data_IF_578454074931
#
_entry.id   IF_578454074931
#
_cell.length_a   1.000
_cell.length_b   1.000
_cell.length_c   1.000
_cell.angle_alpha   90.00
_cell.angle_beta   90.00
_cell.angle_gamma   90.00
#
_symmetry.space_group_name_H-M   'P 1'
#
loop_
_entity.id
_entity.type
_entity.pdbx_description
1 polymer ?
#
# COMPACT_ATOMS: atom_id res chain seq x y z
N UNK A 1 5.36 41.81 -44.67
CA UNK A 1 4.72 41.14 -43.37
C UNK A 1 3.90 39.48 -44.10
N UNK A 2 4.99 38.88 -43.69
CA UNK A 2 5.75 38.38 -42.82
C UNK A 2 5.21 37.36 -42.22
N UNK A 3 5.43 35.90 -42.41
CA UNK A 3 5.69 34.62 -41.83
C UNK A 3 4.90 34.82 -40.15
N UNK A 4 3.96 35.26 -39.52
CA UNK A 4 3.28 35.06 -38.29
C UNK A 4 2.15 34.34 -37.93
N UNK A 5 2.05 33.02 -38.59
CA UNK A 5 0.65 32.10 -38.49
C UNK A 5 0.70 30.79 -39.07
N UNK A 6 2.20 30.05 -38.74
CA UNK A 6 2.47 28.98 -38.84
C UNK A 6 3.41 28.45 -38.04
N UNK A 7 3.59 29.14 -37.22
CA UNK A 7 4.93 28.53 -36.17
C UNK A 7 4.06 28.95 -34.29
N UNK A 8 3.19 28.68 -34.09
CA UNK A 8 1.94 28.30 -32.78
C UNK A 8 1.45 26.88 -32.51
N UNK A 9 1.88 25.88 -33.49
CA UNK A 9 1.56 24.60 -33.19
C UNK A 9 2.77 23.84 -32.72
N UNK A 10 3.66 24.26 -32.75
CA UNK A 10 5.16 22.80 -32.44
C UNK A 10 5.77 23.20 -31.32
N UNK A 11 5.38 24.00 -30.40
CA UNK A 11 6.11 23.76 -29.17
C UNK A 11 5.00 23.36 -28.51
N UNK A 12 4.05 22.53 -28.47
CA UNK A 12 3.66 21.89 -27.39
C UNK A 12 3.48 20.49 -26.87
N UNK A 13 4.04 20.21 -27.87
CA UNK A 13 4.32 18.62 -28.18
C UNK A 13 5.82 18.38 -27.94
N UNK A 14 6.49 19.65 -27.19
CA UNK A 14 8.07 18.37 -26.29
C UNK A 14 7.31 19.01 -24.75
N UNK A 15 6.54 18.81 -24.03
CA UNK A 15 6.39 19.05 -22.45
C UNK A 15 5.82 17.38 -22.15
N UNK A 16 5.78 16.59 -22.75
CA UNK A 16 4.94 15.54 -22.86
C UNK A 16 6.19 13.96 -22.51
N UNK A 17 7.50 14.71 -21.92
CA UNK A 17 8.35 13.79 -22.15
C UNK A 17 9.31 14.04 -20.97
N UNK A 18 8.75 14.65 -19.70
CA UNK A 18 9.47 14.36 -17.94
C UNK A 18 8.58 13.57 -17.79
N UNK A 19 9.46 11.96 -18.34
CA UNK A 19 9.67 10.74 -16.43
C UNK A 19 10.77 11.27 -15.68
N UNK A 20 9.79 12.54 -14.73
CA UNK A 20 10.80 12.68 -13.90
C UNK A 20 10.52 11.20 -12.48
N UNK A 21 11.81 11.08 -11.97
CA UNK A 21 12.08 10.08 -10.74
C UNK A 21 10.78 10.36 -9.53
N UNK A 22 10.56 9.44 -8.86
CA UNK A 22 10.10 9.69 -7.98
C UNK A 22 11.55 10.01 -6.75
N UNK A 23 11.21 11.62 -6.67
CA UNK A 23 12.22 11.98 -5.94
C UNK A 23 12.31 12.32 -4.28
N UNK A 24 12.58 11.18 -3.72
CA UNK A 24 12.90 10.93 -2.18
C UNK A 24 13.35 12.13 -2.01
N UNK A 25 12.57 13.22 -0.93
CA UNK A 25 13.06 14.43 -0.02
C UNK A 25 14.11 14.10 1.41
N UNK A 26 14.89 14.85 1.12
CA UNK A 26 15.57 14.12 2.99
C UNK A 26 15.74 15.54 3.47
N UNK A 27 15.05 16.38 4.67
CA UNK A 27 15.27 17.83 4.79
C UNK A 27 14.75 18.65 4.14
N UNK A 28 13.82 18.57 3.34
CA UNK A 28 13.59 19.57 1.76
C UNK A 28 14.22 19.35 0.95
N UNK A 29 15.30 18.65 0.86
CA UNK A 29 16.23 18.26 -0.53
C UNK A 29 16.12 16.97 -1.18
N UNK A 30 16.05 17.23 -2.77
CA UNK A 30 16.35 15.89 -3.46
C UNK A 30 17.57 14.95 -2.74
N UNK A 31 17.21 13.58 -2.38
CA UNK A 31 18.41 12.79 -1.51
C UNK A 31 18.92 12.16 -2.85
N UNK A 32 20.12 12.46 -3.13
CA UNK A 32 21.19 11.72 -3.98
C UNK A 32 21.16 10.41 -4.42
N UNK A 33 21.01 9.69 -3.30
CA UNK A 33 20.95 8.47 -3.41
C UNK A 33 19.98 7.67 -2.91
N UNK A 34 18.40 8.00 -3.45
CA UNK A 34 17.70 7.53 -2.02
C UNK A 34 17.74 5.79 -1.58
N UNK A 35 18.00 4.98 -1.85
CA UNK A 35 18.77 3.86 -1.85
C UNK A 35 19.76 2.90 -2.77
N UNK A 36 20.92 2.78 -1.78
CA UNK A 36 21.93 1.73 -2.60
C UNK A 36 21.35 0.52 -2.37
N UNK A 37 21.09 -0.70 -3.53
CA UNK A 37 20.15 -2.24 -3.27
C UNK A 37 19.33 -2.27 -4.11
N UNK A 38 19.07 -1.34 -5.49
CA UNK A 38 18.01 -1.62 -5.97
C UNK A 38 17.98 -3.24 -6.82
N UNK A 39 16.77 -3.82 -6.71
CA UNK A 39 16.20 -5.20 -6.92
C UNK A 39 16.67 -5.29 -8.31
N UNK A 40 16.98 -6.50 -9.11
CA UNK A 40 17.27 -6.72 -10.46
C UNK A 40 16.00 -6.70 -11.73
N UNK A 41 16.03 -6.49 -12.10
CA UNK A 41 14.65 -6.75 -13.51
C UNK A 41 15.32 -8.42 -14.13
N UNK A 42 14.36 -9.18 -14.27
CA UNK A 42 14.34 -10.84 -14.30
C UNK A 42 13.97 -11.07 -15.32
N UNK A 43 13.87 -11.63 -16.58
CA UNK A 43 13.34 -12.75 -17.60
C UNK A 43 12.99 -13.96 -16.51
N UNK A 44 11.58 -13.93 -16.44
CA UNK A 44 10.89 -15.81 -16.04
C UNK A 44 11.34 -16.22 -17.40
N UNK A 45 11.63 -17.88 -17.07
CA UNK A 45 11.69 -19.16 -18.01
C UNK A 45 11.20 -20.16 -16.91
N UNK A 46 11.86 -21.81 -17.61
CA UNK A 46 11.19 -22.67 -17.23
C UNK A 46 12.38 -22.68 -15.91
N UNK A 47 13.11 -22.23 -14.98
CA UNK A 47 13.69 -22.32 -13.86
C UNK A 47 13.03 -21.27 -12.92
N UNK A 48 11.97 -21.19 -13.42
CA UNK A 48 10.83 -20.53 -11.76
C UNK A 48 9.65 -21.33 -11.95
N UNK A 49 9.37 -21.67 -10.63
CA UNK A 49 7.59 -21.73 -10.15
C UNK A 49 7.12 -20.53 -10.09
N UNK A 50 6.04 -20.58 -10.25
CA UNK A 50 5.15 -19.21 -10.83
C UNK A 50 3.93 -19.70 -9.58
N UNK A 51 3.44 -18.73 -8.94
CA UNK A 51 2.38 -18.57 -8.24
C UNK A 51 1.32 -17.39 -9.15
N UNK A 52 0.25 -16.99 -9.49
CA UNK A 52 -0.85 -16.17 -10.08
C UNK A 52 -1.20 -15.33 -8.20
N UNK A 53 -1.50 -14.37 -8.72
CA UNK A 53 -2.33 -12.95 -7.59
C UNK A 53 -3.34 -14.06 -7.01
N UNK A 54 -3.93 -15.29 -7.67
CA UNK A 54 -4.65 -15.96 -6.96
C UNK A 54 -4.53 -16.85 -6.04
N UNK A 55 -3.73 -17.49 -5.92
CA UNK A 55 -2.71 -18.09 -5.34
C UNK A 55 -2.81 -18.18 -3.74
N UNK A 56 -3.22 -19.49 -2.80
CA UNK A 56 -3.67 -20.26 -1.84
C UNK A 56 -2.85 -19.42 -1.11
N UNK A 57 -1.46 -19.57 -1.56
CA UNK A 57 -0.37 -19.53 -0.44
C UNK A 57 -0.01 -17.98 -0.56
N UNK A 58 -0.47 -16.98 -1.27
CA UNK A 58 -0.80 -15.82 -0.96
C UNK A 58 -1.38 -15.23 0.07
N UNK A 59 -1.06 -14.09 0.78
CA UNK A 59 -1.34 -13.67 1.78
C UNK A 59 -1.96 -12.09 1.83
N UNK A 60 -2.93 -11.95 1.74
CA UNK A 60 -3.20 -10.17 1.21
C UNK A 60 -3.99 -9.81 2.45
N UNK A 61 -3.31 -8.27 2.46
CA UNK A 61 -3.43 -7.86 4.13
C UNK A 61 -3.78 -5.96 3.30
N UNK A 62 -4.74 -5.48 4.33
CA UNK A 62 -5.95 -4.11 3.72
C UNK A 62 -6.68 -5.02 3.12
N UNK A 63 -7.11 -3.97 2.23
CA UNK A 63 -8.31 -4.08 1.07
C UNK A 63 -8.05 -4.53 -0.28
N UNK A 64 -8.40 -5.14 -1.06
CA UNK A 64 -8.09 -5.19 -2.60
C UNK A 64 -9.15 -5.85 -3.32
N UNK A 65 -9.58 -5.23 -4.63
CA UNK A 65 -10.34 -5.78 -5.34
C UNK A 65 -10.31 -6.72 -5.71
N UNK A 66 -11.72 -7.88 -6.65
CA UNK A 66 -11.25 -9.09 -7.00
C UNK A 66 -10.30 -9.31 -7.93
N UNK A 67 -9.24 -7.76 -8.49
CA UNK A 67 -7.87 -8.28 -9.75
C UNK A 67 -6.84 -8.25 -8.47
N UNK A 68 -7.41 -8.39 -6.77
CA UNK A 68 -6.25 -8.20 -6.18
C UNK A 68 -4.81 -6.88 -6.60
N UNK A 69 -6.04 -5.53 -6.80
CA UNK A 69 -5.62 -4.43 -6.75
C UNK A 69 -5.83 -3.45 -5.38
N UNK A 70 -4.90 -3.17 -4.86
CA UNK A 70 -5.67 -2.46 -3.87
C UNK A 70 -4.86 -1.18 -3.76
N UNK A 71 -5.85 -0.14 -4.15
CA UNK A 71 -5.36 1.84 -4.40
C UNK A 71 -5.68 2.03 -2.68
N UNK A 72 -5.02 2.25 -2.03
CA UNK A 72 -5.43 3.58 -0.62
C UNK A 72 -3.91 3.96 -0.54
N UNK A 73 -3.77 5.39 -0.39
CA UNK A 73 -3.26 7.10 -0.83
C UNK A 73 -2.72 6.89 -1.87
N UNK A 74 -2.40 8.62 -2.05
CA UNK A 74 -2.70 9.73 -1.92
C UNK A 74 -3.89 10.70 -2.76
N UNK A 75 -4.67 11.66 -1.87
CA UNK A 75 -5.67 12.38 -2.50
C UNK A 75 -4.64 13.47 -3.23
N UNK A 76 -5.27 13.91 -4.52
CA UNK A 76 -5.45 14.71 -5.69
C UNK A 76 -4.45 16.48 -5.66
N UNK A 77 -3.46 16.24 -6.41
CA UNK A 77 -2.40 17.28 -7.06
C UNK A 77 -1.24 16.98 -7.61
N UNK A 78 -1.30 16.27 -8.38
CA UNK A 78 -0.24 15.87 -9.45
C UNK A 78 1.31 16.46 -8.60
N UNK A 79 2.13 15.32 -8.09
CA UNK A 79 3.05 14.42 -8.58
C UNK A 79 3.23 13.36 -7.96
N UNK A 80 3.06 12.23 -9.06
CA UNK A 80 4.08 10.78 -8.72
C UNK A 80 3.96 9.92 -7.08
N UNK A 81 2.67 10.36 -6.53
CA UNK A 81 2.55 9.78 -5.02
C UNK A 81 2.45 7.80 -5.03
N UNK A 82 3.28 7.76 -3.86
CA UNK A 82 3.67 6.04 -4.20
C UNK A 82 2.32 5.63 -3.61
N UNK A 83 2.21 4.09 -4.12
CA UNK A 83 0.70 3.33 -4.53
C UNK A 83 0.81 1.79 -2.99
N UNK A 84 0.14 2.00 -2.30
CA UNK A 84 0.74 0.46 -1.33
C UNK A 84 -0.92 0.14 -1.08
N UNK A 85 -0.85 -1.50 -1.92
CA UNK A 85 -1.40 -2.75 -0.94
C UNK A 85 -0.38 -3.05 -0.30
N UNK A 86 -1.06 -3.96 0.82
CA UNK A 86 0.33 -4.66 1.54
C UNK A 86 0.15 -5.79 1.58
N UNK A 87 0.80 -6.33 0.34
CA UNK A 87 1.40 -8.06 0.62
C UNK A 87 1.87 -8.31 1.11
N UNK A 88 1.60 -9.24 2.46
CA UNK A 88 2.56 -9.67 3.79
C UNK A 88 2.49 -11.61 2.71
N UNK A 89 3.35 -11.85 2.05
CA UNK A 89 3.33 -13.81 1.63
C UNK A 89 4.50 -14.12 2.95
N UNK A 90 3.57 -15.19 3.12
CA UNK A 90 4.46 -16.44 3.16
C UNK A 90 5.25 -17.06 2.72
N UNK A 91 6.72 -16.93 2.60
CA UNK A 91 7.48 -17.64 1.78
C UNK A 91 8.18 -19.41 2.65
N UNK A 92 7.66 -20.11 2.57
CA UNK A 92 8.31 -21.37 2.97
C UNK A 92 9.58 -21.76 1.77
N UNK A 93 10.93 -20.93 2.06
CA UNK A 93 11.84 -21.56 1.48
C UNK A 93 12.49 -22.85 2.22
N UNK A 94 12.26 -24.18 1.29
CA UNK A 94 12.57 -25.12 2.10
C UNK A 94 13.93 -25.60 1.97
N UNK A 95 14.89 -26.02 3.26
CA UNK A 95 15.97 -25.99 3.50
C UNK A 95 16.77 -26.78 2.61
N UNK A 96 16.60 -27.05 1.96
CA UNK A 96 17.67 -27.96 0.52
C UNK A 96 18.04 -27.39 -0.21
N UNK A 97 17.80 -26.17 -0.73
CA UNK A 97 17.43 -25.38 -2.15
C UNK A 97 18.84 -24.80 -2.30
N UNK A 98 19.38 -24.89 -3.25
CA UNK A 98 20.62 -23.92 -3.65
C UNK A 98 20.51 -23.10 -4.19
N UNK A 99 19.11 -22.65 -4.61
CA UNK A 99 18.90 -21.03 -5.14
C UNK A 99 17.46 -20.51 -4.66
N UNK A 100 18.35 -19.92 -4.06
CA UNK A 100 17.10 -19.23 -2.93
C UNK A 100 16.68 -17.55 -3.79
N UNK A 101 16.04 -17.86 -4.64
CA UNK A 101 15.61 -17.00 -5.73
C UNK A 101 13.66 -16.58 -5.42
N UNK A 102 13.35 -15.35 -4.85
CA UNK A 102 12.32 -14.61 -5.12
C UNK A 102 11.99 -13.80 -6.47
N UNK A 103 11.28 -13.41 -6.83
CA UNK A 103 10.81 -12.32 -7.96
C UNK A 103 9.26 -12.02 -7.75
N UNK A 104 9.04 -11.13 -8.08
CA UNK A 104 7.47 -10.50 -8.12
C UNK A 104 7.22 -9.67 -9.31
N UNK A 105 6.28 -10.01 -10.17
CA UNK A 105 6.04 -9.45 -11.22
C UNK A 105 4.87 -8.32 -10.67
N UNK A 106 4.70 -7.16 -11.84
CA UNK A 106 4.07 -6.25 -11.43
C UNK A 106 2.56 -5.91 -12.50
N UNK A 107 1.27 -5.71 -11.76
CA UNK A 107 0.51 -5.65 -12.78
C UNK A 107 0.24 -4.37 -13.55
N UNK A 108 -0.51 -4.52 -14.81
CA UNK A 108 -0.51 -2.94 -15.67
C UNK A 108 -0.74 -2.02 -15.10
N UNK A 109 -1.52 -1.68 -13.85
CA UNK A 109 -1.70 -0.55 -12.90
C UNK A 109 -0.90 0.01 -12.55
N UNK A 110 0.24 -0.72 -12.33
CA UNK A 110 1.58 -0.21 -11.88
C UNK A 110 1.81 1.09 -12.25
N UNK A 111 2.45 2.18 -11.41
CA UNK A 111 3.19 3.46 -12.53
C UNK A 111 4.52 2.49 -12.89
N UNK A 112 5.11 3.14 -13.75
CA UNK A 112 6.33 3.62 -13.94
C UNK A 112 7.52 3.79 -12.70
N UNK A 113 8.50 3.25 -12.53
CA UNK A 113 9.53 3.81 -11.44
C UNK A 113 8.70 3.51 -10.44
N UNK A 114 7.60 3.26 -9.93
CA UNK A 114 7.18 3.44 -8.52
C UNK A 114 8.11 2.76 -7.20
N UNK A 115 8.46 3.38 -6.32
CA UNK A 115 8.76 2.82 -5.19
C UNK A 115 8.36 1.78 -4.64
N UNK A 116 8.48 0.26 -4.24
CA UNK A 116 8.01 -0.25 -3.34
C UNK A 116 9.05 -0.03 -1.96
N UNK A 117 7.98 -0.39 -1.05
CA UNK A 117 9.03 -1.18 0.36
C UNK A 117 9.12 -2.33 0.76
N UNK A 118 9.78 -3.33 0.88
CA UNK A 118 10.23 -4.74 1.04
C UNK A 118 10.71 -5.34 1.73
N UNK A 119 10.51 -6.62 3.04
CA UNK A 119 11.43 -6.88 3.74
C UNK A 119 11.65 -8.64 3.57
N UNK A 120 12.79 -8.97 4.34
CA UNK A 120 12.33 -10.60 4.65
C UNK A 120 12.94 -10.53 5.91
N UNK A 121 11.70 -11.71 6.33
CA UNK A 121 11.87 -12.16 7.82
C UNK A 121 12.19 -11.54 9.28
N UNK A 122 11.10 -10.09 9.04
CA UNK A 122 10.96 -9.17 9.86
C UNK A 122 12.06 -8.03 9.99
N UNK A 123 13.24 -8.40 8.89
CA UNK A 123 13.96 -7.18 9.15
C UNK A 123 14.05 -6.07 8.44
N UNK A 124 14.98 -5.30 8.52
CA UNK A 124 14.80 -3.79 8.02
C UNK A 124 13.95 -3.65 6.65
N UNK A 125 13.03 -2.51 6.73
CA UNK A 125 12.30 -2.30 5.21
C UNK A 125 13.75 -1.86 4.24
N UNK A 126 13.76 -2.48 3.37
CA UNK A 126 14.47 -2.29 1.74
C UNK A 126 13.40 -1.61 0.65
N UNK A 127 13.87 -1.31 -0.47
CA UNK A 127 13.37 -0.34 -1.34
C UNK A 127 13.64 -0.48 -2.24
N UNK A 128 12.85 -0.40 -3.55
CA UNK A 128 13.39 -0.83 -5.39
C UNK A 128 12.31 0.11 -5.78
N UNK A 129 12.89 0.26 -7.01
CA UNK A 129 12.02 1.16 -8.30
C UNK A 129 11.42 -0.21 -9.05
N UNK A 130 10.16 -0.48 -9.11
CA UNK A 130 9.56 -1.44 -10.42
C UNK A 130 8.73 -0.59 -11.50
N UNK A 131 8.06 -1.29 -12.45
CA UNK A 131 7.10 -0.91 -13.69
C UNK A 131 6.41 -1.88 -13.82
N UNK A 132 5.26 -1.58 -14.07
CA UNK A 132 4.16 -2.38 -14.78
C UNK A 132 4.89 -3.42 -15.32
N UNK A 133 4.20 -4.64 -16.07
CA UNK A 133 4.82 -5.50 -16.66
C UNK A 133 5.98 -5.86 -17.26
N UNK A 134 6.40 -6.31 -15.84
CA UNK A 134 8.19 -5.93 -15.58
C UNK A 134 8.04 -7.62 -14.19
N UNK A 135 8.80 -8.01 -13.88
CA UNK A 135 9.58 -9.03 -12.83
C UNK A 135 10.94 -8.79 -12.32
N UNK A 136 11.13 -8.36 -10.63
CA UNK A 136 12.22 -8.32 -10.13
C UNK A 136 12.26 -8.98 -8.91
N UNK A 137 13.48 -9.26 -9.05
CA UNK A 137 14.33 -10.33 -8.11
C UNK A 137 14.87 -9.82 -6.69
N UNK A 138 13.61 -9.87 -5.63
CA UNK A 138 13.68 -9.45 -4.34
C UNK A 138 14.86 -10.30 -3.34
N UNK A 139 15.30 -11.47 -3.94
CA UNK A 139 16.11 -11.90 -3.17
C UNK A 139 16.88 -12.93 -3.72
N UNK A 140 18.35 -12.89 -3.65
CA UNK A 140 19.27 -13.08 -4.30
C UNK A 140 19.76 -14.46 -3.48
N UNK A 141 20.31 -15.33 -4.16
CA UNK A 141 21.55 -16.19 -3.55
C UNK A 141 22.45 -15.95 -3.21
N UNK A 142 22.70 -15.62 -1.22
CA UNK A 142 23.82 -14.97 -0.70
C UNK A 142 23.45 -13.79 -0.11
N UNK A 143 22.37 -13.24 -0.58
CA UNK A 143 22.15 -11.75 0.20
C UNK A 143 21.92 -11.88 1.83
N UNK A 144 22.39 -11.11 2.33
CA UNK A 144 22.47 -10.48 3.70
C UNK A 144 21.47 -11.08 4.50
N UNK A 145 19.95 -10.87 4.25
CA UNK A 145 18.69 -11.46 4.50
C UNK A 145 18.49 -12.72 4.47
N UNK A 146 19.35 -13.27 3.80
CA UNK A 146 19.77 -15.14 4.01
C UNK A 146 20.58 -15.59 4.85
N UNK A 147 21.64 -14.64 5.33
CA UNK A 147 22.78 -15.33 6.36
C UNK A 147 22.40 -15.22 7.82
N UNK A 148 21.57 -14.26 8.04
CA UNK A 148 21.59 -14.50 9.84
C UNK A 148 20.66 -14.87 10.81
N UNK A 149 19.67 -15.76 9.75
CA UNK A 149 19.01 -16.68 10.81
C UNK A 149 18.78 -18.53 10.27
N UNK A 150 18.76 -19.13 11.24
CA UNK A 150 18.60 -20.85 11.59
C UNK A 150 17.90 -21.73 10.42
N UNK A 151 18.47 -22.45 9.94
CA UNK A 151 18.60 -23.08 8.30
C UNK A 151 16.94 -23.56 8.45
N UNK A 152 16.07 -23.58 9.67
CA UNK A 152 15.02 -24.27 9.45
C UNK A 152 13.71 -23.15 9.62
N UNK A 153 13.84 -21.80 9.59
CA UNK A 153 13.20 -20.97 9.82
C UNK A 153 12.03 -20.68 9.12
N UNK A 154 10.64 -20.70 8.60
CA UNK A 154 9.62 -19.92 7.38
C UNK A 154 10.13 -18.34 7.74
N UNK A 155 10.52 -18.02 6.41
CA UNK A 155 10.10 -16.34 6.27
C UNK A 155 9.55 -15.83 5.38
N UNK A 156 8.77 -14.77 6.42
CA UNK A 156 8.11 -13.77 5.41
C UNK A 156 8.66 -12.82 4.45
N UNK A 157 8.00 -12.75 3.52
CA UNK A 157 8.27 -11.66 2.71
C UNK A 157 7.05 -10.26 2.61
N UNK A 158 7.70 -9.46 2.64
CA UNK A 158 6.38 -8.28 3.06
C UNK A 158 6.84 -7.23 1.90
N UNK A 159 5.90 -6.84 1.22
CA UNK A 159 6.01 -6.02 0.11
C UNK A 159 4.76 -5.24 -0.36
N UNK A 160 4.94 -4.28 -0.57
CA UNK A 160 3.40 -3.27 -0.87
C UNK A 160 3.23 -2.92 -2.12
N UNK A 161 2.41 -3.24 -2.87
CA UNK A 161 2.14 -3.12 -4.33
C UNK A 161 0.81 -4.35 -4.13
N UNK A 162 0.01 -3.73 -6.16
CA UNK A 162 -0.39 -4.71 -6.70
C UNK A 162 0.72 -5.92 -7.19
N UNK A 163 0.67 -7.13 -7.32
CA UNK A 163 1.58 -7.88 -8.12
C UNK A 163 0.54 -8.29 -9.00
N UNK A 164 1.51 -9.22 -10.26
CA UNK A 164 0.20 -9.94 -11.11
C UNK A 164 0.99 -11.25 -10.56
N UNK A 165 1.98 -11.55 -10.14
CA UNK A 165 3.03 -13.29 -9.76
C UNK A 165 3.82 -13.13 -9.10
N UNK A 166 3.63 -14.45 -8.07
CA UNK A 166 5.35 -14.33 -7.41
C UNK A 166 5.87 -15.64 -7.68
N UNK A 167 7.39 -15.35 -7.95
CA UNK A 167 8.32 -16.76 -8.56
C UNK A 167 9.44 -17.10 -7.88
N UNK A 168 8.96 -17.65 -7.68
CA UNK A 168 10.54 -18.49 -6.90
C UNK A 168 11.28 -19.80 -7.62
N UNK A 169 12.43 -20.25 -6.86
CA UNK A 169 12.74 -21.27 -7.87
C UNK A 169 11.94 -22.53 -8.17
N UNK A 170 12.63 -23.26 -9.34
CA UNK A 170 11.30 -24.45 -9.73
C UNK A 170 11.62 -25.62 -8.49
N UNK A 171 12.32 -25.56 -7.68
CA UNK A 171 12.45 -26.87 -6.92
C UNK A 171 11.95 -25.76 -5.12
N UNK A 172 11.11 -24.80 -5.50
CA UNK A 172 10.85 -23.88 -4.00
C UNK A 172 9.22 -24.17 -4.10
N UNK A 173 8.92 -23.64 -2.95
CA UNK A 173 7.63 -23.36 -2.76
C UNK A 173 7.04 -22.16 -1.96
N UNK A 174 6.24 -21.72 -2.43
CA UNK A 174 5.12 -20.87 -1.29
C UNK A 174 4.53 -21.41 -0.46
N UNK A 175 4.33 -20.16 0.61
CA UNK A 175 3.29 -21.49 1.72
C UNK A 175 2.61 -19.72 2.05
N UNK A 176 0.98 -20.37 2.77
CA UNK A 176 0.43 -19.43 3.67
C UNK A 176 1.51 -18.74 4.66
N UNK A 177 1.05 -17.54 5.03
CA UNK A 177 1.59 -16.79 5.90
C UNK A 177 0.36 -17.12 7.33
N UNK A 178 1.03 -17.12 8.55
CA UNK A 178 -0.36 -17.46 9.59
C UNK A 178 -0.58 -16.50 9.78
N UNK A 179 -2.08 -16.10 10.30
CA UNK A 179 -2.69 -14.82 10.33
C UNK A 179 -3.06 -14.66 12.10
N UNK A 180 -2.78 -13.63 12.14
CA UNK A 180 -2.98 -12.94 13.58
C UNK A 180 -4.71 -13.11 14.08
N UNK A 181 -5.14 -13.42 15.22
CA UNK A 181 -6.38 -13.17 15.74
C UNK A 181 -7.00 -12.05 15.81
N UNK A 182 -6.38 -11.20 15.80
CA UNK A 182 -6.59 -9.64 16.18
C UNK A 182 -6.66 -9.00 14.67
N UNK A 183 -7.57 -7.96 14.69
CA UNK A 183 -7.93 -7.33 13.52
C UNK A 183 -8.19 -5.90 14.03
N UNK A 184 -7.56 -5.17 13.26
CA UNK A 184 -7.42 -3.30 13.47
C UNK A 184 -7.98 -2.82 12.10
N UNK A 185 -9.19 -1.93 11.79
CA UNK A 185 -9.51 -0.88 10.69
C UNK A 185 -9.09 0.51 11.36
N UNK A 186 -8.02 1.36 10.67
CA UNK A 186 -8.44 2.44 10.44
C UNK A 186 -8.64 3.08 9.85
N UNK A 187 -9.91 4.03 9.99
CA UNK A 187 -10.43 4.83 8.73
C UNK A 187 -10.26 6.18 9.45
N UNK A 188 -9.56 6.96 8.14
CA UNK A 188 -8.79 8.41 8.86
C UNK A 188 -9.11 9.04 7.13
N UNK A 189 -7.92 9.76 7.02
CA UNK A 189 -7.65 10.81 6.35
C UNK A 189 -6.41 10.76 5.53
N UNK A 190 -5.31 11.80 4.90
CA UNK A 190 -4.21 11.73 4.61
C UNK A 190 -3.45 12.09 5.88
N UNK A 191 -3.80 12.23 6.90
CA UNK A 191 -2.92 12.14 7.78
C UNK A 191 -2.62 10.84 8.16
N UNK A 192 -3.62 9.87 8.81
CA UNK A 192 -3.79 8.51 8.95
C UNK A 192 -2.92 8.03 7.16
N UNK A 193 -2.45 8.31 6.58
CA UNK A 193 -2.19 7.85 5.14
C UNK A 193 -0.43 7.92 5.71
N UNK A 194 0.16 9.18 6.58
CA UNK A 194 1.03 9.33 6.26
C UNK A 194 1.70 10.38 5.03
N UNK A 195 0.53 11.31 5.08
CA UNK A 195 0.39 11.80 3.47
C UNK A 195 1.92 12.98 3.78
N UNK A 196 3.23 13.00 3.05
CA UNK A 196 4.19 14.15 3.08
C UNK A 196 4.70 13.63 3.92
N UNK A 197 4.72 12.42 4.58
CA UNK A 197 6.14 11.77 5.59
C UNK A 197 7.02 11.36 4.50
N UNK A 198 8.61 11.10 5.11
CA UNK A 198 9.23 11.04 4.62
C UNK A 198 9.35 9.17 3.86
N UNK A 199 8.65 8.74 4.53
CA UNK A 199 8.13 7.08 3.48
C UNK A 199 6.71 6.83 3.44
N UNK A 200 5.80 7.93 3.12
CA UNK A 200 4.39 8.19 3.39
C UNK A 200 3.77 6.80 4.06
N UNK A 201 2.94 6.10 3.37
CA UNK A 201 2.17 4.80 4.02
C UNK A 201 3.04 3.94 5.44
N UNK A 202 4.75 4.36 5.05
CA UNK A 202 5.25 3.02 5.92
C UNK A 202 5.60 4.13 7.40
N UNK A 203 6.00 5.19 6.80
CA UNK A 203 5.92 6.78 8.16
C UNK A 203 4.67 7.05 8.75
N UNK A 204 3.41 6.20 8.29
CA UNK A 204 2.28 6.50 9.23
C UNK A 204 2.00 6.40 10.29
N UNK A 205 1.46 7.25 10.94
CA UNK A 205 1.04 6.97 12.14
C UNK A 205 -0.06 5.49 12.26
N UNK A 206 -0.99 5.33 11.11
CA UNK A 206 -1.79 4.04 11.20
C UNK A 206 -0.60 2.90 10.97
N UNK A 207 0.27 3.01 10.72
CA UNK A 207 1.08 1.62 10.12
C UNK A 207 1.62 1.57 11.56
N UNK A 208 2.73 2.86 11.97
CA UNK A 208 3.51 2.32 12.83
C UNK A 208 2.41 1.94 14.35
N UNK A 209 1.24 2.56 14.70
CA UNK A 209 0.84 1.99 15.44
C UNK A 209 0.09 0.22 15.30
N UNK A 210 -0.50 0.13 14.08
CA UNK A 210 -0.77 -1.20 13.84
C UNK A 210 0.55 -2.57 13.63
N UNK A 211 0.74 -1.87 13.59
CA UNK A 211 1.85 -2.70 13.13
C UNK A 211 2.84 -2.79 14.40
N UNK A 212 3.07 -1.98 15.33
CA UNK A 212 3.53 -1.76 16.65
C UNK A 212 2.78 -2.94 17.83
N UNK A 213 1.46 -3.18 17.08
CA UNK A 213 1.24 -4.06 18.06
C UNK A 213 1.49 -5.91 17.91
N UNK A 214 2.53 -5.35 16.82
CA UNK A 214 3.07 -7.18 16.44
C UNK A 214 2.00 -8.37 16.47
N UNK A 215 1.00 -8.03 16.62
CA UNK A 215 -0.02 -9.41 16.50
C UNK A 215 -1.52 -9.60 16.14
N UNK A 216 -1.30 -8.17 15.04
CA UNK A 216 -3.15 -7.48 14.81
C UNK A 216 -2.39 -7.95 13.10
N UNK A 217 -3.81 -8.41 12.23
CA UNK A 217 -4.30 -8.09 10.91
C UNK A 217 -4.67 -6.40 10.97
N UNK A 218 -4.37 -5.87 10.35
CA UNK A 218 -4.79 -4.47 9.82
C UNK A 218 -4.84 -3.54 8.19
N UNK A 219 -5.95 -2.60 8.73
CA UNK A 219 -6.12 -2.00 6.87
C UNK A 219 -5.97 -0.56 7.70
N UNK A 220 -5.71 -0.05 6.52
CA UNK A 220 -5.70 1.55 6.76
C UNK A 220 -6.45 2.00 5.67
N UNK A 221 -7.86 3.05 5.78
CA UNK A 221 -8.63 3.50 4.94
C UNK A 221 -8.85 4.73 4.68
N UNK A 222 -8.35 5.69 3.89
CA UNK A 222 -8.42 6.86 4.08
C UNK A 222 -9.77 8.00 3.30
N UNK A 223 -10.71 6.95 2.77
CA UNK A 223 -11.41 7.91 2.02
C UNK A 223 -12.89 7.24 1.93
N UNK A 224 -12.51 6.14 1.70
CA UNK A 224 -14.02 4.95 1.09
C UNK A 224 -13.87 3.74 2.01
N UNK A 225 -14.54 3.98 3.30
CA UNK A 225 -14.31 2.67 4.23
C UNK A 225 -15.48 2.06 3.38
N UNK A 226 -16.62 1.62 2.67
CA UNK A 226 -17.41 0.70 2.19
C UNK A 226 -16.69 0.37 1.23
N UNK A 227 -15.47 0.58 0.23
CA UNK A 227 -14.43 0.13 -0.76
C UNK A 227 -13.86 -0.89 -0.59
N UNK A 228 -13.14 -1.59 -2.11
CA UNK A 228 -12.01 -2.22 -2.38
C UNK A 228 -11.12 -1.23 -2.66
N UNK A 229 -11.01 -0.48 -3.15
CA UNK A 229 -10.24 0.94 -3.41
C UNK A 229 -10.76 2.01 -2.93
N UNK A 230 -9.78 3.21 -2.29
CA UNK A 230 -10.00 4.41 -2.41
C UNK A 230 -10.26 5.60 -3.56
N UNK A 231 -10.76 7.01 -3.07
CA UNK A 231 -11.19 8.00 -4.19
C UNK A 231 -10.06 8.98 -4.51
N UNK A 232 -9.56 8.63 -6.15
CA UNK A 232 -8.73 9.94 -6.23
C UNK A 232 -8.64 10.29 -7.65
N UNK A 233 -7.63 10.70 -8.13
CA UNK A 233 -7.92 11.32 -9.77
C UNK A 233 -7.33 9.96 -10.22
N UNK A 234 -6.11 9.26 -9.80
CA UNK A 234 -5.51 7.97 -10.18
C UNK A 234 -6.74 6.48 -10.01
N UNK A 235 -7.44 6.12 -9.22
CA UNK A 235 -8.14 5.46 -8.77
C UNK A 235 -9.19 5.72 -9.29
N UNK A 236 -9.68 6.81 -10.09
CA UNK A 236 -10.55 7.42 -10.65
C UNK A 236 -10.36 6.71 -12.31
N UNK A 237 -8.76 6.94 -12.80
CA UNK A 237 -8.34 6.64 -13.70
C UNK A 237 -8.44 5.27 -14.24
N UNK A 238 -8.36 4.59 -13.35
CA UNK A 238 -8.05 2.74 -13.12
C UNK A 238 -9.35 2.39 -12.66
N UNK A 239 -10.40 2.66 -12.04
CA UNK A 239 -11.11 2.44 -11.82
C UNK A 239 -12.79 3.08 -12.15
N UNK A 240 -12.92 4.05 -12.48
CA UNK A 240 -13.44 4.83 -12.55
C UNK A 240 -14.51 5.59 -11.33
N UNK A 241 -15.73 5.75 -11.36
CA UNK A 241 -16.24 6.63 -10.21
C UNK A 241 -17.31 5.65 -9.18
N UNK A 242 -17.04 4.16 -9.29
CA UNK A 242 -17.87 3.02 -8.73
C UNK A 242 -16.88 1.79 -8.42
N UNK A 243 -16.02 2.12 -7.35
CA UNK A 243 -15.07 1.13 -7.38
C UNK A 243 -16.20 -0.31 -6.84
N UNK A 244 -15.28 -1.25 -6.38
CA UNK A 244 -15.57 -2.26 -6.28
C UNK A 244 -16.21 -1.85 -4.31
N UNK A 245 -17.18 -2.61 -4.09
CA UNK A 245 -17.95 -2.59 -2.39
C UNK A 245 -17.23 -3.72 -2.39
N UNK A 246 -16.22 -3.36 -0.71
CA UNK A 246 -15.80 -4.21 -0.10
C UNK A 246 -16.92 -5.17 0.26
N UNK A 247 -16.71 -6.51 0.48
CA UNK A 247 -17.47 -7.70 1.11
C UNK A 247 -17.11 -7.97 2.68
N UNK A 248 -17.61 -7.35 3.33
CA UNK A 248 -17.02 -6.87 4.87
C UNK A 248 -17.37 -8.78 5.51
N UNK A 249 -18.43 -9.50 5.00
CA UNK A 249 -18.80 -10.86 5.34
C UNK A 249 -17.60 -11.98 4.96
N UNK A 250 -17.01 -11.74 3.45
CA UNK A 250 -15.63 -12.45 2.74
C UNK A 250 -14.25 -11.88 3.91
N UNK A 251 -13.89 -11.14 5.00
CA UNK A 251 -13.11 -10.90 5.72
C UNK A 251 -13.03 -11.27 6.97
N UNK A 252 -12.19 -10.89 7.68
CA UNK A 252 -12.44 -11.07 9.22
C UNK A 252 -13.08 -9.80 10.07
N UNK A 253 -13.34 -10.03 10.73
CA UNK A 253 -14.36 -9.17 11.57
C UNK A 253 -12.83 -8.43 12.40
N UNK A 254 -13.22 -6.69 12.43
CA UNK A 254 -12.00 -6.05 13.31
C UNK A 254 -12.57 -6.00 14.64
N UNK A 255 -11.34 -6.01 15.18
CA UNK A 255 -11.64 -6.11 16.92
C UNK A 255 -11.91 -4.43 17.33
N UNK A 256 -11.34 -3.95 16.98
CA UNK A 256 -10.78 -2.50 17.09
C UNK A 256 -10.65 -1.86 15.62
N UNK A 257 -11.76 -0.35 15.63
CA UNK A 257 -11.69 0.60 14.45
C UNK A 257 -11.48 1.41 15.17
N UNK A 258 -10.38 2.42 14.83
CA UNK A 258 -10.15 3.76 15.23
C UNK A 258 -10.68 4.72 13.84
N UNK A 259 -11.39 6.04 14.13
CA UNK A 259 -12.09 6.60 13.75
C UNK A 259 -10.69 7.69 13.12
N UNK A 260 -10.36 8.18 12.59
CA UNK A 260 -9.47 9.58 12.72
C UNK A 260 -9.80 10.27 11.34
N UNK A 261 -11.17 11.16 11.57
CA UNK A 261 -11.67 11.64 10.68
C UNK A 261 -11.99 13.37 10.82
N UNK A 262 -12.21 14.26 10.39
CA UNK A 262 -12.19 15.84 10.25
C UNK A 262 -11.71 16.37 9.97
N UNK A 263 -10.22 16.33 9.76
CA UNK A 263 -9.51 17.77 9.60
C UNK A 263 -9.91 18.55 7.65
N UNK A 264 -10.56 17.43 6.71
CA UNK A 264 -11.16 18.14 5.63
C UNK A 264 -12.69 18.77 5.71
N UNK A 265 -13.16 17.99 6.74
CA UNK A 265 -14.54 18.80 6.87
C UNK A 265 -14.43 20.26 7.41
N UNK A 266 -13.01 20.49 8.49
CA UNK A 266 -12.86 21.87 8.90
C UNK A 266 -12.64 22.83 8.02
N UNK A 267 -12.21 22.05 6.34
CA UNK A 267 -11.48 23.24 5.75
C UNK A 267 -12.29 24.40 4.99
N UNK A 268 -12.02 25.60 4.95
CA UNK A 268 -12.95 26.31 4.12
C UNK A 268 -13.63 26.27 2.74
N UNK A 269 -13.46 25.05 2.26
CA UNK A 269 -13.27 24.93 1.05
C UNK A 269 -14.32 23.74 1.25
N UNK A 270 -14.80 23.23 1.96
CA UNK A 270 -15.87 22.03 1.95
C UNK A 270 -16.82 22.66 3.31
N UNK A 271 -16.19 23.48 4.37
CA UNK A 271 -16.77 24.15 4.99
C UNK A 271 -18.39 23.32 5.85
N UNK A 272 -18.13 22.03 6.28
CA UNK A 272 -19.06 21.12 7.11
C UNK A 272 -19.86 22.09 8.09
N UNK A 273 -21.04 21.93 8.15
CA UNK A 273 -21.66 22.42 9.33
C UNK A 273 -21.43 21.41 10.80
N UNK A 274 -21.31 22.06 11.72
CA UNK A 274 -20.86 21.21 12.98
C UNK A 274 -21.66 20.19 13.63
N UNK A 275 -23.72 20.33 13.07
CA UNK A 275 -24.37 19.61 13.26
C UNK A 275 -24.61 18.31 12.21
N UNK A 276 -24.23 18.72 11.27
CA UNK A 276 -23.87 17.52 9.48
C UNK A 276 -22.75 16.84 10.14
N UNK A 277 -22.13 17.32 10.48
CA UNK A 277 -20.82 16.44 10.69
C UNK A 277 -21.12 15.39 11.92
N UNK A 278 -21.13 15.80 13.11
CA UNK A 278 -21.96 15.36 14.26
C UNK A 278 -22.86 13.89 13.86
N UNK A 279 -23.75 14.30 13.10
CA UNK A 279 -24.81 13.42 12.59
C UNK A 279 -23.72 12.27 11.59
N UNK A 280 -23.10 12.92 10.83
CA UNK A 280 -22.36 11.94 9.78
C UNK A 280 -21.40 11.44 10.78
N UNK A 281 -20.59 11.51 11.57
CA UNK A 281 -19.90 10.83 13.02
C UNK A 281 -20.88 9.48 13.45
N UNK A 282 -21.69 9.62 14.15
CA UNK A 282 -22.57 9.36 14.43
C UNK A 282 -23.19 7.89 13.70
N UNK A 283 -23.75 8.34 12.33
CA UNK A 283 -24.35 7.51 11.28
C UNK A 283 -22.78 6.71 10.96
N UNK A 284 -21.70 7.12 10.87
CA UNK A 284 -20.57 6.18 10.81
C UNK A 284 -20.21 5.34 11.72
N UNK A 285 -20.51 5.35 13.08
CA UNK A 285 -20.51 5.08 14.36
C UNK A 285 -21.60 3.54 14.41
N UNK A 286 -22.69 3.92 13.47
CA UNK A 286 -23.39 3.18 13.64
C UNK A 286 -23.53 1.80 12.49
N UNK A 287 -22.84 2.11 11.31
CA UNK A 287 -22.81 1.53 10.16
C UNK A 287 -21.75 0.41 10.62
N UNK A 288 -20.65 1.05 11.42
CA UNK A 288 -19.68 0.31 11.88
C UNK A 288 -20.09 -0.77 12.74
N UNK A 289 -20.83 -0.71 13.67
CA UNK A 289 -21.38 -1.57 14.84
C UNK A 289 -22.60 -2.52 14.23
N UNK A 290 -23.02 -2.03 12.43
CA UNK A 290 -24.16 -2.51 11.89
C UNK A 290 -23.17 -3.75 11.02
N UNK A 291 -21.88 -3.48 11.11
CA UNK A 291 -21.14 -4.94 10.51
C UNK A 291 -20.45 -5.62 11.04
N UNK A 292 -19.77 -4.93 12.08
CA UNK A 292 -19.20 -5.63 13.16
C UNK A 292 -19.41 -4.97 14.49
N UNK A 293 -20.22 -5.82 15.12
CA UNK A 293 -21.35 -5.33 16.70
C UNK A 293 -20.16 -5.30 17.81
N UNK A 294 -19.53 -5.80 17.63
CA UNK A 294 -18.55 -6.29 19.49
C UNK A 294 -16.99 -5.57 18.79
N UNK A 295 -17.12 -4.69 17.71
CA UNK A 295 -15.72 -3.94 17.64
C UNK A 295 -15.63 -2.81 18.87
N UNK A 296 -14.69 -2.88 18.98
CA UNK A 296 -14.38 -1.18 19.58
C UNK A 296 -14.36 0.04 18.81
N UNK A 297 -14.83 0.88 19.68
CA UNK A 297 -14.37 2.06 18.33
C UNK A 297 -13.91 2.90 19.25
N UNK A 298 -12.43 4.05 18.83
CA UNK A 298 -11.99 4.79 19.17
C UNK A 298 -12.05 5.84 18.22
N UNK A 299 -12.41 6.72 18.30
CA UNK A 299 -12.50 8.33 17.77
C UNK A 299 -11.43 8.93 18.17
N UNK A 300 -10.95 9.50 17.15
CA UNK A 300 -9.39 10.04 17.24
C UNK A 300 -9.50 11.15 16.41
N UNK A 301 -9.98 12.34 17.01
CA UNK A 301 -9.80 13.90 16.26
C UNK A 301 -8.65 15.05 17.01
N UNK A 302 -8.49 15.57 16.01
CA UNK A 302 -7.22 16.44 16.26
C UNK A 302 -7.98 17.79 16.09
N UNK A 303 -8.18 18.20 17.43
CA UNK A 303 -8.60 19.90 17.64
C UNK A 303 -6.93 20.42 17.68
N UNK A 304 -6.84 21.83 16.68
CA UNK A 304 -5.39 22.44 16.82
C UNK A 304 -5.06 22.63 17.60
N UNK A 305 -5.00 22.33 19.17
CA UNK A 305 -3.85 22.09 20.30
C UNK A 305 -4.22 21.26 21.02
N UNK A 306 -5.22 19.70 20.52
CA UNK A 306 -4.92 18.97 21.61
C UNK A 306 -5.55 17.42 21.03
N UNK A 307 -5.22 16.35 20.84
CA UNK A 307 -5.95 15.44 21.06
C UNK A 307 -6.51 14.27 21.36
N UNK A 308 -8.20 14.55 21.51
CA UNK A 308 -9.16 13.83 22.63
C UNK A 308 -9.41 12.80 21.64
N UNK A 309 -9.65 11.47 22.29
CA UNK A 309 -9.72 10.05 22.61
C UNK A 309 -10.80 9.85 23.62
N UNK A 310 -12.33 9.51 22.35
CA UNK A 310 -12.83 8.86 23.16
C UNK A 310 -13.44 7.06 23.20
N UNK A 311 -14.02 6.50 23.60
CA UNK A 311 -14.11 5.33 23.44
C UNK A 311 -15.66 5.51 23.42
N UNK A 312 -16.30 4.18 22.37
CA UNK A 312 -17.85 4.16 21.97
C UNK A 312 -17.73 2.50 22.18
#
# INVERSE_FOLDING_TARGET
MIFARLMRFSLLSLAWAFQAAATILENGQERLNPYPGQAEQVSVDDSWKSYGADASEISYKGRWDSTYTSLFLVSSLDLRAIRYALLQLGVELYQWLTFRQLAVSFGEHTSKDVLVAYRIGGLDWEFSNVTANSAYQFVEPGSSALNETEYTDHKTFELRVQIDSVYVASDARLVKAAEFNRTVEIIGDSLASGQYATYEGLASWGFNFAAGLGNAEYTITTYQWSRASDVGDRANAAFGDKPEAWNFTAHRVADLVIINLGTNDARTVNNVPSDDYYQSYVKMVENVHGVWPDAQIVLMVRHYSHVSIGLC
#
